data_IF_267656460842
#
_entry.id   IF_267656460842
#
_cell.length_a   1.000
_cell.length_b   1.000
_cell.length_c   1.000
_cell.angle_alpha   90.00
_cell.angle_beta   90.00
_cell.angle_gamma   90.00
#
_symmetry.space_group_name_H-M   'P 1'
#
loop_
_entity.id
_entity.type
_entity.pdbx_description
1 polymer ?
#
# COMPACT_ATOMS: atom_id res chain seq x y z
N UNK A 1 -11.12 8.82 17.75
CA UNK A 1 -10.31 9.18 16.37
C UNK A 1 -9.33 9.24 16.85
N UNK A 2 -8.82 7.83 15.91
CA UNK A 2 -6.79 7.58 15.81
C UNK A 2 -6.06 8.17 15.61
N UNK A 3 -5.34 8.86 16.00
CA UNK A 3 -4.11 9.44 15.89
C UNK A 3 -3.72 8.33 14.71
N UNK A 4 -2.76 9.50 13.91
CA UNK A 4 -1.71 8.41 12.78
C UNK A 4 -0.44 8.22 13.13
N UNK A 5 -0.24 8.87 14.50
CA UNK A 5 0.90 8.27 15.38
C UNK A 5 0.72 7.15 16.01
N UNK A 6 -0.63 6.66 16.70
CA UNK A 6 -1.02 5.55 17.63
C UNK A 6 -0.90 4.51 16.08
N UNK A 7 -1.42 4.75 15.36
CA UNK A 7 -1.08 3.52 14.02
C UNK A 7 0.51 3.58 13.83
N UNK A 8 1.13 4.48 13.51
CA UNK A 8 2.64 4.38 13.58
C UNK A 8 3.71 4.10 14.20
N UNK A 9 3.17 4.43 15.63
CA UNK A 9 3.49 3.51 17.12
C UNK A 9 3.13 2.11 16.91
N UNK A 10 2.20 1.48 16.26
CA UNK A 10 1.51 0.03 16.22
C UNK A 10 2.51 -0.45 15.29
N UNK A 11 3.01 -0.26 14.53
CA UNK A 11 3.79 -1.05 13.14
C UNK A 11 5.32 -1.28 13.60
N UNK A 12 5.68 -1.28 14.69
CA UNK A 12 6.74 -1.51 15.21
C UNK A 12 6.54 -3.14 15.98
N UNK A 13 5.12 -3.28 16.00
CA UNK A 13 4.93 -4.36 16.94
C UNK A 13 4.04 -4.87 15.95
N UNK A 14 2.94 -4.97 15.36
CA UNK A 14 1.83 -5.00 14.85
C UNK A 14 2.16 -6.21 13.39
N UNK A 15 2.16 -7.03 13.77
CA UNK A 15 1.69 -8.15 12.60
C UNK A 15 0.66 -7.46 11.39
N UNK A 16 1.60 -6.58 11.05
CA UNK A 16 0.55 -6.38 10.21
C UNK A 16 0.53 -6.59 9.21
N UNK A 17 0.45 -7.99 9.19
CA UNK A 17 -0.70 -8.81 7.75
C UNK A 17 -1.33 -7.59 7.12
N UNK A 18 -0.65 -7.27 5.72
CA UNK A 18 -1.26 -6.41 4.65
C UNK A 18 -2.66 -6.98 3.99
N UNK A 19 -3.06 -6.62 5.38
CA UNK A 19 -4.63 -7.69 5.41
C UNK A 19 -5.75 -7.24 3.84
N UNK A 20 -5.99 -8.01 2.98
CA UNK A 20 -5.92 -8.55 2.09
C UNK A 20 -6.99 -6.83 1.16
N UNK A 21 -7.98 -6.90 2.30
CA UNK A 21 -8.53 -4.98 2.29
C UNK A 21 -8.14 -4.07 2.64
N UNK A 22 -6.79 -4.42 3.32
CA UNK A 22 -6.40 -2.86 3.11
C UNK A 22 -5.39 -2.38 2.25
N UNK A 23 -4.93 -3.01 1.64
CA UNK A 23 -3.65 -3.32 0.35
C UNK A 23 -4.88 -2.16 -0.55
N UNK A 24 -6.04 -2.18 -0.92
CA UNK A 24 -6.35 -0.89 -1.76
C UNK A 24 -6.34 0.34 -1.59
N UNK A 25 -6.45 0.44 0.27
CA UNK A 25 -6.23 1.88 1.22
C UNK A 25 -4.67 2.48 1.00
N UNK A 26 -3.95 1.57 0.68
CA UNK A 26 -2.64 1.72 0.75
C UNK A 26 -2.13 2.63 -0.40
N UNK A 27 -2.48 1.77 -1.50
CA UNK A 27 -2.58 2.35 -2.90
C UNK A 27 -3.07 3.35 -3.07
N UNK A 28 -4.39 3.41 -2.49
CA UNK A 28 -5.06 4.97 -3.17
C UNK A 28 -4.65 5.76 -2.43
N UNK A 29 -3.92 5.77 -1.02
CA UNK A 29 -3.41 6.74 -0.45
C UNK A 29 -2.29 7.05 -1.38
N UNK A 30 -1.47 6.08 -1.20
CA UNK A 30 -0.16 6.41 -2.09
C UNK A 30 -0.53 7.38 -3.84
N UNK A 31 -1.38 6.82 -4.49
CA UNK A 31 -1.71 7.41 -5.75
C UNK A 31 -2.23 8.92 -5.05
N UNK A 32 -3.03 9.43 -3.96
CA UNK A 32 -3.40 10.69 -3.68
C UNK A 32 -2.29 11.18 -3.24
N UNK A 33 -1.51 10.78 -2.27
CA UNK A 33 -0.75 12.11 -1.41
C UNK A 33 0.53 11.85 -2.37
N UNK A 34 1.40 11.25 -3.29
CA UNK A 34 2.09 11.05 -4.12
C UNK A 34 1.77 11.92 -5.44
N UNK A 35 2.59 12.11 -6.64
CA UNK A 35 3.23 12.33 -7.89
C UNK A 35 2.25 11.24 -8.53
N UNK A 36 3.07 10.25 -7.96
CA UNK A 36 2.76 8.76 -9.04
C UNK A 36 1.39 8.35 -9.28
N UNK A 37 1.31 7.76 -10.77
CA UNK A 37 0.51 7.23 -11.61
C UNK A 37 0.22 5.81 -10.95
N UNK A 38 -1.33 5.26 -11.20
CA UNK A 38 -1.25 3.77 -10.89
C UNK A 38 0.08 3.22 -11.78
N UNK A 39 0.26 3.72 -12.81
CA UNK A 39 1.19 2.75 -13.90
C UNK A 39 2.57 2.53 -13.18
N UNK A 40 3.15 3.82 -12.82
CA UNK A 40 4.61 4.34 -12.03
C UNK A 40 3.86 3.40 -10.88
N UNK A 41 3.17 3.17 -10.37
CA UNK A 41 3.21 2.27 -9.06
C UNK A 41 3.06 1.22 -9.32
N UNK A 42 2.23 0.57 -10.34
CA UNK A 42 2.98 -0.94 -10.60
C UNK A 42 4.09 -1.23 -11.63
N UNK A 43 4.96 -0.65 -12.28
CA UNK A 43 6.48 -0.76 -12.25
C UNK A 43 7.30 -0.74 -10.93
N UNK A 44 7.17 0.16 -10.03
CA UNK A 44 7.30 0.41 -8.45
C UNK A 44 7.22 -1.26 -8.04
N UNK A 45 6.34 -1.54 -8.49
CA UNK A 45 5.17 -2.87 -7.24
C UNK A 45 6.33 -4.08 -8.06
N UNK A 46 6.57 -3.74 -9.40
CA UNK A 46 6.61 -4.81 -10.46
C UNK A 46 5.59 -6.37 -10.26
N UNK A 47 4.56 -5.37 -10.16
CA UNK A 47 3.32 -5.59 -11.21
C UNK A 47 2.34 -5.51 -12.33
N UNK A 48 1.90 -6.48 -13.27
CA UNK A 48 0.74 -5.61 -14.02
C UNK A 48 -0.32 -4.37 -13.83
N UNK A 49 -0.09 -3.58 -14.52
CA UNK A 49 -1.03 -2.32 -14.36
C UNK A 49 -2.55 -2.86 -14.12
N UNK A 50 -2.99 -3.59 -15.23
CA UNK A 50 -4.32 -4.36 -14.95
C UNK A 50 -4.22 -5.19 -14.09
N UNK A 51 -3.52 -6.23 -12.98
CA UNK A 51 -3.23 -6.52 -11.90
C UNK A 51 -3.78 -5.57 -10.78
N UNK A 52 -3.03 -4.26 -10.44
CA UNK A 52 -3.37 -3.26 -9.85
C UNK A 52 -4.29 -2.87 -9.80
N UNK A 53 -4.74 -2.51 -10.96
CA UNK A 53 -6.05 -1.74 -11.26
C UNK A 53 -7.27 -2.29 -10.34
N UNK A 54 -7.25 -3.90 -10.63
CA UNK A 54 -7.95 -5.09 -9.73
C UNK A 54 -7.69 -5.06 -8.56
N UNK A 55 -6.87 -4.79 -8.27
CA UNK A 55 -6.21 -4.68 -6.65
C UNK A 55 -6.65 -3.77 -5.39
N UNK A 56 -6.58 -2.41 -6.90
CA UNK A 56 -7.31 -1.19 -6.22
C UNK A 56 -9.27 -1.38 -6.23
N UNK A 57 -9.49 -1.95 -6.94
CA UNK A 57 -10.96 -2.38 -7.00
C UNK A 57 -11.33 -3.29 -5.98
N UNK A 58 -10.41 -3.71 -4.95
CA UNK A 58 -10.85 -4.86 -4.00
C UNK A 58 -10.91 -6.36 -4.28
N UNK A 59 -10.74 -6.72 -5.62
CA UNK A 59 -11.33 -7.76 -6.55
C UNK A 59 -10.02 -9.00 -6.23
N UNK A 60 -8.93 -8.60 -6.29
CA UNK A 60 -7.86 -9.26 -5.98
C UNK A 60 -6.75 -8.85 -5.00
N UNK A 61 -5.68 -9.30 -4.48
CA UNK A 61 -4.65 -8.82 -3.65
C UNK A 61 -3.70 -9.16 -4.25
N UNK A 62 -2.44 -8.29 -3.68
CA UNK A 62 -1.09 -8.42 -3.82
C UNK A 62 -0.43 -9.84 -3.25
N UNK A 63 0.38 -11.06 -3.25
CA UNK A 63 0.95 -11.82 -2.66
C UNK A 63 1.63 -10.93 -1.40
N UNK A 64 2.31 -11.90 -0.82
CA UNK A 64 3.06 -11.18 0.65
C UNK A 64 4.08 -10.37 0.39
N UNK A 65 4.53 -11.10 -0.54
CA UNK A 65 6.32 -10.28 -0.99
C UNK A 65 5.79 -8.81 -1.64
N UNK A 66 4.95 -8.44 -3.08
CA UNK A 66 4.14 -7.44 -3.53
C UNK A 66 3.55 -6.71 -2.44
N UNK A 67 2.99 -7.40 -1.58
CA UNK A 67 2.10 -6.80 -0.62
C UNK A 67 2.87 -6.00 1.20
N UNK A 68 4.11 -6.41 1.27
CA UNK A 68 5.38 -5.87 2.27
C UNK A 68 6.10 -4.68 0.90
N UNK A 69 6.40 -4.71 0.07
CA UNK A 69 7.03 -3.85 -1.04
C UNK A 69 5.98 -2.67 -1.00
N UNK A 70 4.73 -2.77 -1.24
CA UNK A 70 3.69 -1.29 -0.88
C UNK A 70 4.07 -1.30 0.49
N UNK A 71 3.61 -2.25 1.33
CA UNK A 71 3.81 -1.54 2.85
C UNK A 71 5.02 -0.34 3.06
N UNK A 72 6.27 -1.49 2.34
CA UNK A 72 7.85 -0.01 2.43
C UNK A 72 7.86 0.82 2.04
N UNK A 73 6.80 1.09 0.63
CA UNK A 73 6.85 2.40 -0.03
C UNK A 73 6.11 3.38 0.46
N UNK A 74 4.81 2.83 0.91
CA UNK A 74 4.00 3.58 2.01
C UNK A 74 4.98 4.24 3.02
N UNK A 75 5.43 3.36 3.83
CA UNK A 75 6.20 3.98 4.78
C UNK A 75 7.48 5.37 4.29
N UNK A 76 7.95 4.77 3.33
CA UNK A 76 8.40 5.99 3.11
C UNK A 76 7.97 7.50 2.64
N UNK A 77 6.83 7.35 1.81
CA UNK A 77 5.81 8.04 1.39
C UNK A 77 5.56 8.88 2.70
N UNK A 78 4.99 8.66 3.50
CA UNK A 78 4.68 9.00 5.31
C UNK A 78 6.11 9.65 5.79
N UNK A 79 7.10 8.95 5.77
CA UNK A 79 8.27 9.14 6.73
C UNK A 79 9.13 10.84 5.83
N UNK A 80 9.05 11.16 4.89
CA UNK A 80 9.07 12.45 4.52
C UNK A 80 7.55 13.67 4.98
#
# INVERSE_FOLDING_TARGET
MGCLAEVLGSFSDVNFKCKKENQKYLIEFILFFSNYDLKSLAELLEVNLLFLSQVVSGKYYLNEDRALKLLKWFLIFIGE
#
